data_IF_905187517214
#
_entry.id   IF_905187517214
#
_cell.length_a   1.000
_cell.length_b   1.000
_cell.length_c   1.000
_cell.angle_alpha   90.00
_cell.angle_beta   90.00
_cell.angle_gamma   90.00
#
_symmetry.space_group_name_H-M   'P 1'
#
loop_
_entity.id
_entity.type
_entity.pdbx_description
1 polymer ?
#
# COMPACT_ATOMS: atom_id res chain seq x y z
N UNK A 1 14.02 18.45 -3.24
CA UNK A 1 14.06 17.37 -2.41
C UNK A 1 12.68 17.46 -1.55
N UNK A 2 11.44 17.29 -2.42
CA UNK A 2 10.09 17.17 -1.82
C UNK A 2 9.90 16.17 -1.37
N UNK A 3 9.93 16.37 0.18
CA UNK A 3 9.64 15.13 0.97
C UNK A 3 8.18 14.73 0.81
N UNK A 4 7.75 13.81 0.98
CA UNK A 4 6.55 13.43 1.71
C UNK A 4 6.48 13.75 3.16
N UNK A 5 5.12 14.02 3.41
CA UNK A 5 4.52 15.00 4.49
C UNK A 5 4.49 13.56 5.74
N UNK A 6 5.92 13.47 6.42
CA UNK A 6 6.19 12.87 7.19
C UNK A 6 6.00 13.10 8.60
N UNK A 7 5.57 14.33 8.70
CA UNK A 7 5.40 15.11 10.11
C UNK A 7 3.87 14.92 10.21
N UNK A 8 3.23 14.83 9.17
CA UNK A 8 1.37 14.76 9.87
C UNK A 8 1.36 13.08 9.79
N UNK A 9 2.05 12.20 9.36
CA UNK A 9 2.09 11.01 9.51
C UNK A 9 2.61 10.59 11.27
N UNK A 10 3.48 11.48 11.61
CA UNK A 10 4.06 11.22 13.18
C UNK A 10 2.66 11.35 13.96
N UNK A 11 2.09 12.53 13.70
CA UNK A 11 0.67 12.85 14.57
C UNK A 11 -0.47 11.62 14.45
N UNK A 12 -0.58 10.81 13.72
CA UNK A 12 -1.48 10.06 13.34
C UNK A 12 -0.71 8.98 14.04
N UNK A 13 -0.41 8.48 14.69
CA UNK A 13 -0.23 7.15 15.03
C UNK A 13 -0.73 5.64 14.39
N UNK A 14 -0.49 5.56 13.42
CA UNK A 14 -0.97 3.90 12.54
C UNK A 14 -0.39 2.77 12.99
N UNK A 15 -1.38 2.50 13.88
CA UNK A 15 -0.92 1.26 14.34
C UNK A 15 -2.18 0.80 13.69
N UNK A 16 -2.20 -0.66 12.90
CA UNK A 16 -2.97 -1.57 12.72
C UNK A 16 -3.63 -1.64 13.87
N UNK A 17 -5.47 -2.16 13.86
CA UNK A 17 -6.12 -3.36 14.83
C UNK A 17 -5.44 -4.68 14.18
N UNK A 18 -6.00 -5.24 14.98
CA UNK A 18 -5.54 -6.99 15.07
C UNK A 18 -6.22 -7.30 13.09
N UNK A 19 -4.99 -7.69 12.64
CA UNK A 19 -4.96 -7.95 11.49
C UNK A 19 -5.96 -6.99 10.10
N UNK A 20 -6.07 -5.48 10.75
CA UNK A 20 -6.44 -4.64 9.90
C UNK A 20 -5.21 -3.94 8.72
N UNK A 21 -4.34 -4.84 8.02
CA UNK A 21 -3.39 -4.04 7.36
C UNK A 21 -3.27 -3.55 6.14
N UNK A 22 -4.74 -3.87 5.61
CA UNK A 22 -5.35 -3.26 4.44
C UNK A 22 -6.08 -2.19 4.62
N UNK A 23 -6.43 -2.14 5.39
CA UNK A 23 -7.78 -0.95 6.16
C UNK A 23 -6.92 0.79 6.19
N UNK A 24 -5.51 -0.28 6.97
CA UNK A 24 -3.97 1.05 7.68
C UNK A 24 -4.01 1.65 6.88
N UNK A 25 -3.65 0.48 5.98
CA UNK A 25 -2.86 1.11 4.89
C UNK A 25 -3.80 1.99 3.50
N UNK A 26 -4.66 1.86 3.27
CA UNK A 26 -5.36 3.10 2.84
C UNK A 26 -5.60 4.28 3.35
N UNK A 27 -6.32 4.11 4.67
CA UNK A 27 -6.00 5.57 5.98
C UNK A 27 -4.46 6.25 5.69
N UNK A 28 -3.72 5.68 5.74
CA UNK A 28 -2.07 5.97 5.49
C UNK A 28 -2.16 6.65 4.46
N UNK A 29 -2.41 5.93 3.10
CA UNK A 29 -2.37 6.75 1.64
C UNK A 29 -3.01 8.27 1.74
N UNK A 30 -3.96 7.69 2.27
CA UNK A 30 -4.97 9.36 2.07
C UNK A 30 -4.79 9.96 3.13
N UNK A 31 -4.05 9.83 4.24
CA UNK A 31 -3.31 10.65 5.20
C UNK A 31 -2.20 11.79 4.34
N UNK A 32 -1.32 10.91 3.93
CA UNK A 32 -0.06 10.91 2.94
C UNK A 32 -0.14 11.98 1.62
N UNK A 33 -1.21 11.52 1.31
CA UNK A 33 -2.31 12.37 -0.06
C UNK A 33 -2.91 13.88 0.54
N UNK A 34 -2.72 14.39 2.27
CA UNK A 34 -3.29 15.40 2.36
C UNK A 34 -4.85 15.71 2.46
N UNK A 35 -5.56 14.03 3.04
CA UNK A 35 -6.39 13.99 3.46
C UNK A 35 -6.29 12.83 4.87
N UNK A 36 -6.49 13.44 5.65
CA UNK A 36 -6.16 13.17 7.11
C UNK A 36 -7.53 11.98 7.22
N UNK A 37 -7.20 10.70 7.29
CA UNK A 37 -8.16 9.44 7.29
C UNK A 37 -8.29 8.75 8.56
N UNK A 38 -9.17 7.90 9.46
CA UNK A 38 -9.10 7.13 10.20
C UNK A 38 -8.84 5.84 9.83
N UNK A 39 -8.89 4.77 10.06
CA UNK A 39 -9.09 3.22 10.00
C UNK A 39 -10.88 3.21 10.36
N UNK A 40 -11.16 4.07 11.45
CA UNK A 40 -12.99 3.96 11.58
C UNK A 40 -14.19 4.48 10.83
N UNK A 41 -12.99 5.84 10.42
CA UNK A 41 -13.66 6.47 9.04
C UNK A 41 -13.70 5.56 7.67
N UNK A 42 -12.51 4.72 7.50
CA UNK A 42 -12.90 4.33 6.33
C UNK A 42 -14.12 3.21 6.38
N UNK A 43 -13.93 2.21 7.76
CA UNK A 43 -15.07 1.16 7.73
C UNK A 43 -16.24 1.92 8.10
N UNK A 44 -16.61 3.36 8.42
CA UNK A 44 -17.99 3.95 8.26
C UNK A 44 -18.29 4.62 6.62
N UNK A 45 -17.38 4.76 6.09
CA UNK A 45 -17.83 5.62 4.56
C UNK A 45 -18.33 4.29 3.29
N UNK A 46 -17.11 3.29 3.71
CA UNK A 46 -17.16 2.66 2.87
C UNK A 46 -18.45 1.08 3.22
N UNK A 47 -18.93 1.40 4.56
CA UNK A 47 -19.87 0.00 5.36
C UNK A 47 -19.21 -1.25 4.99
N UNK A 48 -17.73 -1.46 5.15
CA UNK A 48 -17.18 -2.46 5.26
C UNK A 48 -17.62 -3.76 6.59
N UNK A 49 -18.01 -4.94 6.29
CA UNK A 49 -18.48 -5.60 7.33
C UNK A 49 -17.01 -5.81 8.19
N UNK A 50 -17.17 -5.12 9.53
CA UNK A 50 -15.70 -4.95 10.23
C UNK A 50 -15.44 -6.58 10.54
N UNK A 51 -16.22 -7.11 10.87
CA UNK A 51 -15.72 -8.88 11.19
C UNK A 51 -15.15 -9.66 10.22
N UNK A 52 -15.66 -9.67 8.77
CA UNK A 52 -14.85 -10.28 8.17
C UNK A 52 -13.33 -9.47 7.83
N UNK A 53 -12.92 -8.15 7.71
CA UNK A 53 -11.85 -8.08 7.98
C UNK A 53 -11.50 -8.04 8.65
N UNK A 54 -11.65 -8.10 9.80
CA UNK A 54 -10.60 -8.60 10.91
C UNK A 54 -10.05 -10.46 10.83
N UNK A 55 -11.16 -10.98 10.66
CA UNK A 55 -11.01 -12.10 11.13
C UNK A 55 -9.96 -12.73 9.31
N UNK A 56 -10.61 -12.65 7.90
CA UNK A 56 -10.07 -13.42 6.74
C UNK A 56 -9.26 -12.08 6.40
N UNK A 57 -8.69 -10.91 6.69
CA UNK A 57 -7.97 -9.82 6.03
C UNK A 57 -8.94 -9.37 5.06
N UNK A 58 -7.82 -8.71 3.79
CA UNK A 58 -8.70 -8.95 2.18
C UNK A 58 -7.54 -8.82 1.54
N UNK A 59 -8.36 -9.71 0.57
CA UNK A 59 -6.84 -9.54 -0.71
C UNK A 59 -6.86 -8.47 -1.41
N UNK A 60 -5.94 -8.39 -2.54
CA UNK A 60 -5.78 -6.74 -3.22
C UNK A 60 -7.00 -6.38 -3.73
N UNK A 61 -7.81 -7.09 -4.83
CA UNK A 61 -9.22 -6.73 -5.27
C UNK A 61 -10.41 -5.90 -3.85
N UNK A 62 -10.24 -6.51 -3.25
CA UNK A 62 -10.62 -6.31 -2.12
C UNK A 62 -10.85 -4.98 -1.04
N UNK A 63 -9.31 -4.68 -1.00
CA UNK A 63 -8.38 -3.29 -0.76
C UNK A 63 -8.72 -2.46 -1.48
N UNK A 64 -8.64 -2.78 -2.86
CA UNK A 64 -8.37 -1.82 -3.94
C UNK A 64 -10.27 -1.26 -4.30
N UNK A 65 -11.03 -2.13 -4.63
CA UNK A 65 -12.65 -1.81 -4.11
C UNK A 65 -13.07 -0.96 -3.12
N UNK A 66 -12.60 -1.30 -1.98
CA UNK A 66 -12.79 -0.22 -0.61
C UNK A 66 -11.87 1.38 -1.14
N UNK A 67 -10.66 1.54 -1.18
CA UNK A 67 -9.90 2.23 -1.77
C UNK A 67 -10.71 3.35 -2.70
N UNK A 68 -11.79 2.87 -3.52
CA UNK A 68 -12.05 3.25 -4.44
C UNK A 68 -13.48 3.45 -4.08
N UNK A 69 -14.43 2.61 -3.22
CA UNK A 69 -15.43 3.06 -2.40
C UNK A 69 -15.18 4.11 -1.25
N UNK A 70 -14.16 4.53 -0.67
CA UNK A 70 -13.76 5.11 0.22
C UNK A 70 -14.00 6.77 -1.26
N UNK A 71 -13.11 6.77 -1.89
CA UNK A 71 -12.67 7.98 -2.67
C UNK A 71 -13.84 8.21 -3.45
N UNK A 72 -14.90 7.61 -4.04
CA UNK A 72 -16.05 8.08 -4.93
C UNK A 72 -16.77 8.74 -4.15
N UNK A 73 -17.31 8.34 -1.96
CA UNK A 73 -18.25 8.37 -0.95
C UNK A 73 -17.87 9.69 -0.44
N UNK A 74 -16.97 9.69 -0.53
CA UNK A 74 -15.48 11.21 -0.15
C UNK A 74 -15.68 12.14 -1.21
N UNK A 75 -16.02 12.07 -2.15
CA UNK A 75 -15.88 12.61 -3.65
C UNK A 75 -14.27 13.17 -3.68
N UNK A 76 -13.69 12.13 -3.62
CA UNK A 76 -12.20 13.08 -3.54
C UNK A 76 -11.74 13.16 -4.76
N UNK A 77 -10.35 13.95 -5.41
CA UNK A 77 -10.04 13.78 -6.37
C UNK A 77 -8.71 13.20 -6.64
N UNK A 78 -8.86 12.03 -6.67
CA UNK A 78 -7.66 10.47 -6.23
C UNK A 78 -8.28 9.83 -7.67
N UNK A 79 -7.12 9.58 -8.44
CA UNK A 79 -7.09 7.76 -9.46
C UNK A 79 -6.85 7.22 -8.42
N UNK A 80 -7.76 5.80 -8.52
CA UNK A 80 -6.96 4.58 -8.17
C UNK A 80 -7.23 3.57 -8.82
N UNK A 81 -5.98 3.06 -9.41
CA UNK A 81 -5.07 1.72 -9.95
C UNK A 81 -4.82 0.46 -9.42
N UNK A 82 -5.52 -0.60 -9.61
CA UNK A 82 -4.39 -1.97 -9.16
C UNK A 82 -3.93 -2.58 -9.93
N UNK A 83 -3.18 -3.08 -9.86
CA UNK A 83 -1.94 -4.22 -10.52
C UNK A 83 -1.61 -5.80 -10.23
N UNK A 84 -1.82 -6.38 -10.86
CA UNK A 84 -1.27 -7.67 -10.42
C UNK A 84 -0.31 -7.95 -10.96
N UNK A 85 0.96 -9.04 -9.99
CA UNK A 85 2.75 -9.21 -10.24
C UNK A 85 2.18 -10.48 -11.27
N UNK A 86 1.27 -11.45 -11.51
CA UNK A 86 1.64 -12.11 -12.46
C UNK A 86 0.97 -11.60 -13.83
N UNK A 87 0.47 -10.49 -14.02
CA UNK A 87 0.30 -10.13 -15.58
C UNK A 87 1.66 -9.96 -16.21
N UNK A 88 1.81 -9.89 -18.08
CA UNK A 88 3.07 -10.17 -17.97
C UNK A 88 3.38 -8.57 -18.28
N UNK A 89 2.30 -7.76 -18.70
CA UNK A 89 2.96 -6.59 -18.59
C UNK A 89 3.78 -5.59 -16.94
N UNK A 90 4.03 -6.34 -15.97
CA UNK A 90 3.99 -5.16 -15.16
C UNK A 90 5.96 -6.78 -14.84
N UNK A 91 6.52 -6.84 -15.95
CA UNK A 91 7.91 -6.38 -15.42
C UNK A 91 8.56 -6.11 -14.00
N UNK A 92 9.69 -6.55 -13.65
CA UNK A 92 10.79 -5.97 -12.87
C UNK A 92 11.00 -4.23 -13.11
N UNK A 93 11.25 -4.49 -14.64
CA UNK A 93 11.50 -2.92 -14.81
C UNK A 93 10.55 -1.93 -14.45
N UNK A 94 9.30 -2.16 -15.01
CA UNK A 94 8.37 -1.53 -15.19
C UNK A 94 7.86 -1.59 -13.39
N UNK A 95 8.00 -2.56 -12.70
CA UNK A 95 7.50 -1.97 -11.27
C UNK A 95 8.51 -1.21 -10.51
N UNK A 96 10.24 -1.27 -11.15
CA UNK A 96 11.29 -0.05 -10.77
C UNK A 96 10.85 1.05 -10.95
N UNK A 97 10.11 1.40 -12.24
CA UNK A 97 9.43 2.70 -13.19
C UNK A 97 8.70 3.27 -12.30
N UNK A 98 7.57 2.34 -11.77
CA UNK A 98 6.26 2.79 -10.44
C UNK A 98 7.12 3.49 -9.31
N UNK A 99 8.02 2.65 -8.95
CA UNK A 99 8.55 3.03 -7.89
C UNK A 99 9.35 4.33 -7.84
N UNK A 100 10.27 4.59 -8.81
CA UNK A 100 11.21 6.09 -9.12
C UNK A 100 9.85 6.94 -9.36
N UNK A 101 9.22 6.82 -9.91
CA UNK A 101 7.98 7.92 -10.09
C UNK A 101 7.32 8.33 -8.54
N UNK A 102 6.42 7.12 -7.71
CA UNK A 102 6.05 7.35 -6.60
C UNK A 102 7.05 8.23 -5.99
N UNK A 103 8.40 8.09 -5.74
CA UNK A 103 9.21 8.63 -4.68
C UNK A 103 9.60 9.87 -4.89
N UNK A 104 9.39 10.10 -6.23
CA UNK A 104 9.47 11.72 -6.95
C UNK A 104 8.66 12.30 -7.20
N UNK A 105 7.43 12.11 -6.77
CA UNK A 105 6.13 12.75 -6.77
C UNK A 105 4.95 12.50 -5.81
N UNK A 106 5.13 13.86 -4.63
CA UNK A 106 4.52 13.21 -3.58
C UNK A 106 2.87 13.32 -3.31
N UNK A 107 2.54 13.33 -4.79
CA UNK A 107 1.00 13.25 -5.31
C UNK A 107 0.82 11.86 -5.95
N UNK A 108 1.72 11.04 -6.45
CA UNK A 108 1.93 9.32 -6.24
C UNK A 108 2.00 8.54 -5.31
N UNK A 109 1.27 7.47 -4.50
CA UNK A 109 1.38 6.92 -3.66
C UNK A 109 0.85 5.55 -4.14
N UNK A 110 2.05 4.50 -4.13
CA UNK A 110 1.78 3.23 -4.04
C UNK A 110 1.73 2.51 -2.32
N UNK A 111 0.87 1.30 -2.37
CA UNK A 111 0.16 0.54 -1.68
C UNK A 111 0.77 -0.97 -1.91
N UNK A 112 1.76 -1.48 -1.27
CA UNK A 112 1.93 -2.98 -2.29
C UNK A 112 1.27 -3.92 -1.29
N UNK A 113 1.23 -4.87 -1.58
CA UNK A 113 0.48 -6.12 -1.23
C UNK A 113 1.38 -6.98 -2.01
N UNK A 114 2.36 -8.11 -0.26
CA UNK A 114 3.42 -8.83 -0.59
C UNK A 114 3.53 -9.86 0.46
N UNK A 115 4.58 -11.08 0.14
CA UNK A 115 4.54 -12.30 0.98
C UNK A 115 5.59 -11.86 1.67
N UNK A 116 4.95 -11.42 3.07
CA UNK A 116 5.53 -11.49 4.15
C UNK A 116 7.33 -12.23 4.53
N UNK A 117 7.21 -13.67 3.86
CA UNK A 117 8.70 -14.17 4.06
C UNK A 117 9.28 -14.16 3.03
N UNK A 118 9.05 -13.66 1.87
CA UNK A 118 9.54 -13.44 0.87
C UNK A 118 10.22 -12.22 1.17
N UNK A 119 9.53 -11.12 0.99
CA UNK A 119 9.95 -9.90 1.64
C UNK A 119 11.19 -9.62 2.28
N UNK A 120 10.81 -10.49 3.66
CA UNK A 120 11.69 -10.38 4.76
C UNK A 120 13.34 -11.61 4.57
N UNK A 121 12.97 -12.27 3.75
CA UNK A 121 13.41 -13.72 3.72
C UNK A 121 13.69 -14.81 4.94
N UNK A 122 12.81 -15.15 5.19
CA UNK A 122 12.24 -15.57 6.63
C UNK A 122 11.26 -16.51 6.02
N UNK A 123 11.59 -17.61 6.29
CA UNK A 123 10.66 -18.87 5.82
C UNK A 123 9.52 -19.07 6.89
N UNK A 124 10.28 -18.87 7.93
CA UNK A 124 9.33 -19.06 9.08
C UNK A 124 8.15 -18.48 9.34
N UNK A 125 8.11 -17.20 8.59
CA UNK A 125 7.13 -15.78 8.53
C UNK A 125 6.22 -16.42 7.49
N UNK A 126 4.83 -16.29 7.49
CA UNK A 126 3.61 -16.54 6.71
C UNK A 126 2.55 -15.19 6.48
N UNK A 127 1.87 -15.67 5.49
CA UNK A 127 0.64 -14.79 5.39
C UNK A 127 1.40 -13.36 4.33
N UNK A 128 0.01 -12.61 4.04
CA UNK A 128 0.36 -11.34 2.87
C UNK A 128 0.52 -10.25 3.90
N UNK A 129 0.77 -8.98 3.72
CA UNK A 129 0.74 -7.48 4.23
C UNK A 129 0.59 -6.45 3.37
N UNK A 130 0.13 -5.39 3.83
CA UNK A 130 0.07 -4.32 3.34
C UNK A 130 0.64 -2.72 3.65
N UNK A 131 1.77 -2.18 3.14
CA UNK A 131 2.19 -1.44 3.14
C UNK A 131 2.26 -0.67 2.14
N UNK A 132 2.90 0.94 2.96
CA UNK A 132 3.60 1.80 1.48
C UNK A 132 4.76 1.78 1.12
N UNK A 133 4.73 2.47 0.03
CA UNK A 133 6.39 2.34 -0.80
C UNK A 133 6.51 4.22 -0.15
N UNK A 134 7.65 4.11 0.59
CA UNK A 134 7.95 5.45 1.20
C UNK A 134 9.26 6.04 0.40
N UNK A 135 10.21 5.25 0.04
CA UNK A 135 11.61 6.00 -0.58
C UNK A 135 12.38 4.75 -1.35
N UNK A 136 13.31 5.14 -2.41
CA UNK A 136 13.62 4.21 -2.95
C UNK A 136 15.57 4.49 -3.48
N UNK A 137 16.25 4.11 -3.05
CA UNK A 137 17.36 4.23 -3.71
C UNK A 137 18.02 3.73 -4.98
N UNK A 138 18.48 4.41 -5.87
CA UNK A 138 18.63 3.83 -7.14
C UNK A 138 20.42 3.22 -7.02
N UNK A 139 21.01 3.69 -6.26
CA UNK A 139 22.30 3.05 -6.06
C UNK A 139 22.65 1.64 -5.77
N UNK A 140 21.84 1.26 -4.33
CA UNK A 140 21.61 0.41 -3.71
C UNK A 140 20.33 -0.50 -3.99
N UNK A 141 19.40 0.05 -4.76
CA UNK A 141 18.41 -0.37 -6.08
C UNK A 141 17.59 -1.51 -4.44
N UNK A 142 17.50 -0.77 -3.32
CA UNK A 142 16.56 -0.78 -1.88
C UNK A 142 15.72 -0.05 -1.86
N UNK A 143 14.61 -0.34 -1.76
CA UNK A 143 13.08 0.42 -1.37
C UNK A 143 12.75 0.41 0.36
N UNK A 144 12.18 1.56 0.53
CA UNK A 144 11.97 2.11 2.13
C UNK A 144 10.43 1.82 1.60
N UNK A 145 9.82 0.60 3.26
CA UNK A 145 8.69 0.44 3.05
C UNK A 145 8.50 1.55 4.69
N UNK A 146 7.19 1.92 4.56
CA UNK A 146 6.04 2.44 5.42
C UNK A 146 5.72 1.44 6.02
N UNK A 147 5.38 1.00 7.08
CA UNK A 147 4.77 -0.61 7.92
C UNK A 147 3.98 -0.09 8.37
N UNK A 148 2.48 -0.71 7.98
CA UNK A 148 1.00 -0.73 9.03
C UNK A 148 1.24 -1.10 10.22
N UNK A 149 2.30 -2.01 10.34
CA UNK A 149 2.42 -2.83 11.60
C UNK A 149 3.57 -2.32 12.28
N UNK A 150 3.69 -1.37 12.56
CA UNK A 150 5.19 -0.44 13.61
C UNK A 150 5.69 -1.44 15.12
N UNK A 151 4.87 -2.35 15.23
CA UNK A 151 4.92 -2.83 16.28
C UNK A 151 5.91 -4.34 16.00
N UNK A 152 4.67 -4.81 15.01
CA UNK A 152 5.77 -6.60 14.49
C UNK A 152 6.88 -6.32 13.65
N UNK A 153 6.61 -4.94 13.10
CA UNK A 153 8.07 -4.52 12.14
C UNK A 153 8.75 -2.97 12.61
N UNK A 154 9.90 -2.63 12.23
CA UNK A 154 10.19 -1.13 12.24
C UNK A 154 9.29 -0.47 11.67
N UNK A 155 8.86 1.05 11.77
CA UNK A 155 7.90 1.77 11.45
C UNK A 155 8.57 1.83 9.60
N UNK A 156 9.88 2.24 9.61
CA UNK A 156 10.43 2.03 8.30
C UNK A 156 11.38 0.70 7.99
N UNK A 157 11.48 -0.02 7.04
CA UNK A 157 12.32 -0.89 6.96
C UNK A 157 12.56 -1.15 5.42
N UNK A 158 13.97 -1.42 5.29
CA UNK A 158 14.71 -1.68 3.47
C UNK A 158 14.12 -2.77 3.29
N UNK A 159 13.91 -3.00 1.94
CA UNK A 159 14.14 -4.38 0.88
C UNK A 159 14.45 -3.78 -0.20
N UNK A 160 15.19 -5.06 -0.95
CA UNK A 160 16.02 -5.07 -2.38
C UNK A 160 14.83 -5.14 -3.05
N UNK A 161 14.59 -4.10 -4.13
CA UNK A 161 13.70 -4.07 -4.93
C UNK A 161 13.05 -5.27 -5.88
N UNK A 162 14.01 -5.97 -6.25
CA UNK A 162 13.85 -7.54 -6.57
C UNK A 162 13.35 -8.94 -6.02
N UNK A 163 13.97 -8.57 -4.78
CA UNK A 163 12.97 -9.21 -3.63
C UNK A 163 11.46 -9.17 -3.50
N UNK A 164 11.44 -8.04 -3.25
CA UNK A 164 9.68 -6.99 -3.00
C UNK A 164 9.01 -7.44 -4.47
N UNK A 165 9.56 -7.13 -5.75
CA UNK A 165 8.72 -7.85 -6.55
C UNK A 165 8.57 -9.37 -6.81
N UNK A 166 9.55 -10.16 -6.22
CA UNK A 166 9.01 -11.42 -6.34
C UNK A 166 7.97 -11.90 -4.83
N UNK A 167 8.17 -10.81 -3.56
CA UNK A 167 6.93 -10.72 -2.99
C UNK A 167 5.90 -10.74 -3.56
N UNK A 168 5.75 -9.63 -4.44
CA UNK A 168 4.60 -9.06 -4.98
C UNK A 168 4.02 -9.79 -6.12
N UNK A 169 5.10 -10.88 -6.81
CA UNK A 169 4.34 -11.95 -7.77
C UNK A 169 4.05 -13.15 -7.01
N UNK A 170 4.23 -13.49 -5.62
CA UNK A 170 3.92 -14.58 -5.26
C UNK A 170 2.23 -14.59 -4.93
N UNK A 171 1.84 -16.19 -4.91
CA UNK A 171 0.24 -15.88 -5.07
C UNK A 171 -0.04 -15.35 -3.06
N UNK A 172 -1.20 -14.84 -3.72
CA UNK A 172 -2.31 -14.92 -2.44
C UNK A 172 -3.07 -15.99 -1.88
N UNK A 173 -2.78 -16.32 -0.48
CA UNK A 173 -3.15 -18.05 -0.30
C UNK A 173 -5.22 -17.92 -0.61
N UNK A 174 -5.57 -16.90 -0.04
CA UNK A 174 -7.03 -16.13 -0.25
C UNK A 174 -7.80 -16.13 -1.82
N UNK A 175 -6.98 -16.25 -2.94
CA UNK A 175 -7.11 -15.65 -4.46
C UNK A 175 -6.14 -16.75 -4.90
N UNK A 176 -6.97 -16.70 -6.05
CA UNK A 176 -5.87 -17.17 -7.37
C UNK A 176 -5.23 -16.34 -7.93
N UNK A 177 -5.12 -14.87 -7.58
CA UNK A 177 -3.75 -14.12 -8.33
C UNK A 177 -2.62 -13.96 -7.63
N UNK A 178 -1.72 -13.78 -8.10
CA UNK A 178 -0.57 -12.72 -7.46
C UNK A 178 -1.30 -11.45 -6.56
N UNK A 179 -0.27 -11.36 -5.43
CA UNK A 179 -0.53 -9.86 -4.99
C UNK A 179 -0.08 -9.06 -5.73
N UNK A 180 0.50 -7.58 -5.22
CA UNK A 180 0.98 -6.60 -6.37
C UNK A 180 0.52 -5.05 -5.62
N UNK A 181 0.24 -4.28 -6.59
CA UNK A 181 -0.04 -2.89 -6.14
C UNK A 181 -1.29 -2.35 -6.49
N UNK A 182 -1.50 -1.05 -5.39
CA UNK A 182 -2.44 0.30 -5.41
C UNK A 182 -1.53 1.17 -5.95
N UNK A 183 -1.76 1.68 -6.98
CA UNK A 183 -1.37 2.92 -7.09
C UNK A 183 -2.80 4.14 -6.71
N UNK A 184 -1.96 4.98 -6.40
CA UNK A 184 -3.23 6.30 -5.95
C UNK A 184 -2.91 7.56 -6.80
N UNK A 185 -3.12 8.88 -7.40
CA UNK A 185 -2.96 9.81 -7.56
C UNK A 185 -3.43 10.53 -7.49
N UNK A 186 -3.23 12.00 -7.27
CA UNK A 186 -4.15 12.99 -7.04
C UNK A 186 -4.52 13.13 -8.61
N UNK A 187 -6.10 14.04 -8.51
CA UNK A 187 -5.90 13.90 -10.71
C UNK A 187 -5.24 15.61 -10.36
N UNK A 188 -5.01 15.76 -11.93
CA UNK A 188 -4.48 16.83 -12.04
C UNK A 188 -5.58 17.98 -12.05
N UNK A 189 -5.22 19.01 -11.71
CA UNK A 189 -5.92 20.28 -11.82
C UNK A 189 -6.06 21.02 -13.07
N UNK A 190 -6.43 20.18 -14.19
CA UNK A 190 -6.97 20.05 -15.66
C UNK A 190 -7.65 20.68 -15.76
N UNK A 191 -8.58 21.88 -15.31
CA UNK A 191 -9.64 22.50 -16.21
C UNK A 191 -10.97 22.80 -15.25
N UNK A 192 -10.34 23.94 -14.60
CA UNK A 192 -11.49 24.73 -14.24
C UNK A 192 -11.17 25.66 -15.49
#
# INVERSE_FOLDING_TARGET
MVTKDLDNINLLAFQQPINCCNVTAVAYALTALGHPTSVDEIFYVTRLPIASVLDDGMTLAETYDTFLSYVENAKLPLSVKMEYFDRREITFDTFVQEIERAVSDDKDIHILNFSVSIAHDNFNLGGGHFSLLADYDPNTQELTIADTNPKKYTRFWKCPAERMYKACVDKDSSSTRSRGMIVVRKADDSHQ
#
